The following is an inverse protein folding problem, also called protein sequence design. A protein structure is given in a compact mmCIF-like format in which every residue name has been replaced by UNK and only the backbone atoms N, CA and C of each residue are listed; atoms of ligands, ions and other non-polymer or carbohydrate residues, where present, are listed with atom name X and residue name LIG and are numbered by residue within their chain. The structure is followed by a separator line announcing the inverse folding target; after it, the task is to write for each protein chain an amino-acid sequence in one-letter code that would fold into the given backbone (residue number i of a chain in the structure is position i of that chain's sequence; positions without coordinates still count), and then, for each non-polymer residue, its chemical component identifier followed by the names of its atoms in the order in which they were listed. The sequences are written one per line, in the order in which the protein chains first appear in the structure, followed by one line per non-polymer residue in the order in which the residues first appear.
data_IF_471131596191
#
_entry.id   IF_471131596191
#
_cell.length_a   1.000
_cell.length_b   1.000
_cell.length_c   1.000
_cell.angle_alpha   90.00
_cell.angle_beta   90.00
_cell.angle_gamma   90.00
#
_symmetry.space_group_name_H-M   'P 1'
#
loop_
_entity.id
_entity.type
_entity.pdbx_description
1 polymer ?
#
# COMPACT_ATOMS: atom_id res chain seq x y z
N UNK A 1 16.20 12.55 -11.77
CA UNK A 1 15.98 11.14 -10.05
C UNK A 1 15.05 12.77 -9.55
N UNK A 2 13.69 12.50 -8.96
CA UNK A 2 12.72 13.48 -8.51
C UNK A 2 13.35 13.42 -7.05
N UNK A 3 12.97 14.72 -6.44
CA UNK A 3 13.17 14.86 -4.84
C UNK A 3 12.66 13.58 -4.12
N UNK A 4 11.30 13.38 -4.32
CA UNK A 4 10.44 12.22 -3.66
C UNK A 4 10.96 10.71 -4.23
N UNK A 5 12.03 10.52 -4.97
CA UNK A 5 12.49 9.24 -4.89
C UNK A 5 13.68 8.81 -4.14
N UNK A 6 14.35 10.51 -3.93
CA UNK A 6 15.49 10.21 -2.92
C UNK A 6 15.08 9.64 -1.48
N UNK A 7 13.90 10.83 -1.09
CA UNK A 7 13.26 10.71 0.28
C UNK A 7 12.80 9.14 0.65
N UNK A 8 12.38 8.54 -0.62
CA UNK A 8 11.77 6.93 -0.15
C UNK A 8 12.93 6.56 -0.36
N UNK A 9 13.58 7.09 -0.70
CA UNK A 9 15.54 5.75 -0.71
C UNK A 9 15.85 6.24 0.72
N UNK A 10 15.87 7.36 1.12
CA UNK A 10 16.22 7.47 2.80
C UNK A 10 15.53 6.90 3.27
N UNK A 11 13.96 7.03 3.63
CA UNK A 11 13.48 6.22 4.58
C UNK A 11 13.58 4.45 4.24
N UNK A 12 13.74 4.09 3.62
CA UNK A 12 14.09 2.60 3.14
C UNK A 12 15.27 2.06 4.20
N UNK A 13 16.66 2.99 3.66
CA UNK A 13 17.74 2.81 4.85
C UNK A 13 17.40 3.14 6.28
N UNK A 14 16.74 3.81 6.68
CA UNK A 14 16.48 4.11 8.08
C UNK A 14 15.60 3.02 8.73
N UNK A 15 14.62 2.86 7.91
CA UNK A 15 13.97 1.23 8.30
C UNK A 15 14.63 -0.42 8.30
N UNK A 16 15.81 -0.84 7.18
CA UNK A 16 16.96 -1.48 7.72
C UNK A 16 17.84 -1.61 8.89
N UNK A 17 18.14 -0.46 9.17
CA UNK A 17 18.50 0.13 10.14
C UNK A 17 17.90 -0.19 11.47
N UNK A 18 16.40 0.25 11.63
CA UNK A 18 15.59 -0.41 12.80
C UNK A 18 15.85 -1.50 13.06
N UNK A 19 15.49 -2.57 11.96
CA UNK A 19 15.59 -3.91 11.83
C UNK A 19 16.91 -4.18 12.16
N UNK A 20 18.07 -4.08 11.96
CA UNK A 20 19.31 -4.40 12.60
C UNK A 20 19.24 -4.21 14.14
N UNK A 21 18.80 -2.68 14.38
CA UNK A 21 18.67 -2.51 15.81
C UNK A 21 17.72 -3.45 16.48
N UNK A 22 16.82 -3.91 16.16
CA UNK A 22 16.09 -4.71 16.59
C UNK A 22 17.17 -5.94 16.82
N UNK A 23 17.24 -6.69 16.06
CA UNK A 23 17.68 -8.16 15.78
C UNK A 23 19.08 -8.27 17.14
N UNK A 24 20.00 -6.87 17.11
CA UNK A 24 20.58 -7.40 18.33
C UNK A 24 20.66 -6.86 19.53
N UNK A 25 18.90 -5.96 19.47
CA UNK A 25 18.20 -6.06 21.31
C UNK A 25 17.96 -7.56 21.20
N UNK A 26 17.32 -8.57 20.54
CA UNK A 26 16.97 -9.51 20.95
C UNK A 26 18.47 -10.92 20.58
N UNK A 27 19.20 -10.50 20.19
CA UNK A 27 20.93 -10.82 20.95
C UNK A 27 20.76 -10.51 22.10
N UNK A 28 21.66 -9.46 22.38
CA UNK A 28 21.39 -8.85 23.81
C UNK A 28 20.72 -9.57 24.62
N UNK A 29 19.70 -9.77 23.93
CA UNK A 29 18.42 -10.06 25.62
C UNK A 29 18.22 -11.83 25.54
N UNK A 30 19.25 -12.38 24.28
CA UNK A 30 19.63 -13.59 24.65
C UNK A 30 20.68 -13.97 25.40
N UNK A 31 21.65 -13.26 25.06
CA UNK A 31 23.06 -13.08 26.15
C UNK A 31 22.74 -12.68 27.30
N UNK A 32 22.33 -11.77 27.64
CA UNK A 32 22.50 -11.56 28.93
C UNK A 32 21.25 -12.26 29.98
N UNK A 33 20.31 -12.87 29.40
CA UNK A 33 19.41 -13.71 30.46
C UNK A 33 19.59 -15.36 30.63
N UNK A 34 19.99 -15.53 29.78
CA UNK A 34 20.58 -17.09 29.32
C UNK A 34 22.38 -17.32 29.50
N UNK A 35 23.18 -16.42 29.70
CA UNK A 35 24.45 -16.34 29.87
C UNK A 35 25.11 -17.57 29.41
N UNK A 36 24.77 -17.73 28.13
CA UNK A 36 26.04 -18.59 27.40
C UNK A 36 26.91 -18.59 26.48
N UNK A 37 27.88 -18.86 27.24
CA UNK A 37 29.53 -18.74 27.17
C UNK A 37 29.91 -19.15 25.79
N UNK A 38 29.07 -18.33 24.47
CA UNK A 38 29.55 -18.60 23.33
C UNK A 38 31.18 -18.28 22.71
N UNK A 39 32.31 -18.12 23.21
CA UNK A 39 33.54 -17.62 23.01
C UNK A 39 34.46 -18.11 24.26
N UNK A 40 35.64 -18.09 23.81
CA UNK A 40 36.36 -18.59 25.37
C UNK A 40 37.11 -17.15 25.64
N UNK A 41 36.49 -15.68 25.29
CA UNK A 41 37.25 -14.49 25.73
C UNK A 41 36.94 -14.00 26.82
N UNK A 42 37.76 -14.05 27.88
CA UNK A 42 37.18 -13.25 28.77
C UNK A 42 37.16 -11.71 28.98
N UNK A 43 37.61 -11.02 27.92
CA UNK A 43 38.14 -10.05 27.82
C UNK A 43 36.58 -8.84 26.77
N UNK A 44 36.19 -10.31 26.48
CA UNK A 44 34.97 -9.57 25.27
C UNK A 44 33.64 -9.71 26.52
N UNK A 45 33.33 -10.28 27.49
CA UNK A 45 32.39 -10.92 28.58
C UNK A 45 32.17 -9.66 29.46
N UNK A 46 33.61 -8.92 29.87
CA UNK A 46 33.59 -7.83 30.46
C UNK A 46 32.95 -7.09 30.01
N UNK A 47 33.64 -6.43 28.68
CA UNK A 47 33.18 -5.12 27.75
C UNK A 47 31.84 -5.39 27.79
N UNK A 48 31.29 -6.82 27.36
CA UNK A 48 29.60 -6.90 27.20
C UNK A 48 28.66 -6.15 28.08
N UNK A 49 29.45 -6.85 28.88
CA UNK A 49 28.53 -6.84 30.10
C UNK A 49 28.40 -5.65 30.65
N UNK A 50 29.64 -4.95 30.53
CA UNK A 50 29.43 -3.54 31.03
C UNK A 50 28.47 -2.21 30.39
N UNK A 51 28.65 -2.49 28.96
CA UNK A 51 27.50 -2.09 27.96
C UNK A 51 25.98 -2.19 28.40
N UNK A 52 25.75 -3.97 28.59
CA UNK A 52 24.63 -4.41 28.34
C UNK A 52 24.18 -3.41 30.03
N UNK A 53 24.69 -3.42 31.43
CA UNK A 53 24.52 -3.03 32.70
C UNK A 53 24.35 -1.54 32.25
N UNK A 54 24.93 -0.97 31.72
CA UNK A 54 24.93 0.92 31.75
C UNK A 54 23.58 0.86 30.86
N UNK A 55 23.09 0.37 30.09
CA UNK A 55 22.10 0.61 28.95
C UNK A 55 20.93 -0.23 30.58
N UNK A 56 21.11 -0.76 30.99
CA UNK A 56 19.89 -1.21 31.75
C UNK A 56 19.97 -0.53 33.01
N UNK A 57 20.93 -0.22 34.00
CA UNK A 57 20.95 1.17 34.98
C UNK A 57 20.49 2.60 34.55
N UNK A 58 20.67 2.89 33.39
CA UNK A 58 19.96 4.04 32.37
C UNK A 58 18.33 3.61 32.00
N UNK A 59 18.31 2.90 31.35
CA UNK A 59 16.98 2.86 30.30
C UNK A 59 16.10 1.73 31.11
N UNK A 60 16.74 0.63 32.17
CA UNK A 60 15.89 -0.33 32.60
C UNK A 60 15.47 -1.04 31.37
N UNK A 61 16.14 -1.61 30.18
CA UNK A 61 15.99 -2.18 28.96
C UNK A 61 15.77 -3.35 29.66
N UNK A 62 16.86 -3.85 30.27
CA UNK A 62 16.95 -5.33 30.75
C UNK A 62 16.57 -6.29 32.20
N UNK A 63 15.60 -4.94 32.66
CA UNK A 63 15.19 -5.13 34.03
C UNK A 63 14.50 -6.13 33.81
N UNK A 64 13.64 -6.58 32.98
CA UNK A 64 13.40 -7.87 32.90
C UNK A 64 13.06 -8.55 31.26
N UNK A 65 13.29 -9.56 31.00
CA UNK A 65 13.40 -10.18 29.48
C UNK A 65 12.22 -9.58 28.53
N UNK A 66 10.78 -9.58 29.32
CA UNK A 66 9.94 -8.94 28.73
C UNK A 66 10.01 -7.51 28.31
N UNK A 67 10.96 -6.46 28.88
CA UNK A 67 10.97 -5.21 28.47
C UNK A 67 12.19 -4.95 27.37
N UNK A 68 12.93 -5.74 27.39
CA UNK A 68 13.66 -5.86 26.17
C UNK A 68 13.56 -6.52 25.14
N UNK A 69 12.47 -7.64 24.96
CA UNK A 69 11.50 -7.67 23.62
C UNK A 69 10.59 -6.83 23.46
N UNK A 70 9.98 -6.94 24.40
CA UNK A 70 9.07 -5.53 23.92
C UNK A 70 9.76 -4.17 22.87
N UNK A 71 10.88 -3.65 23.53
CA UNK A 71 11.38 -2.51 22.48
C UNK A 71 11.71 -3.15 21.49
N UNK A 72 12.61 -4.37 21.41
CA UNK A 72 12.93 -5.02 20.06
C UNK A 72 11.78 -5.51 18.84
N UNK A 73 10.49 -5.49 19.97
CA UNK A 73 9.39 -5.64 19.00
C UNK A 73 9.12 -4.26 18.58
N UNK A 74 8.83 -3.28 19.15
CA UNK A 74 8.41 -2.32 18.71
C UNK A 74 8.99 -1.36 17.66
N UNK A 75 10.86 -1.49 17.66
CA UNK A 75 11.78 -1.12 16.26
C UNK A 75 11.32 -2.03 15.26
N UNK A 76 10.86 -3.77 15.93
CA UNK A 76 10.69 -4.34 14.47
C UNK A 76 9.53 -3.89 13.54
N UNK A 77 8.58 -3.37 14.53
CA UNK A 77 6.88 -3.21 13.76
C UNK A 77 7.37 -1.61 13.17
N UNK A 78 8.09 -1.28 13.54
CA UNK A 78 8.61 0.08 12.72
C UNK A 78 9.06 0.13 11.62
N UNK A 79 10.09 -1.17 11.61
CA UNK A 79 10.84 -1.19 10.66
C UNK A 79 9.62 -2.20 9.29
N UNK A 80 9.01 -2.30 9.76
CA UNK A 80 7.99 -3.23 8.45
C UNK A 80 6.99 -2.40 7.66
N UNK A 81 6.85 -1.12 8.33
CA UNK A 81 5.88 -0.16 8.23
C UNK A 81 5.68 0.71 6.56
N UNK A 82 7.22 0.90 6.13
CA UNK A 82 7.54 1.34 4.89
C UNK A 82 8.51 0.20 3.72
N UNK A 83 8.58 -0.93 4.34
CA UNK A 83 9.01 -1.58 3.21
C UNK A 83 8.54 -1.38 2.08
N UNK A 84 8.83 -2.00 0.67
CA UNK A 84 8.38 -1.86 -0.25
C UNK A 84 8.42 -3.37 -1.01
N UNK A 85 7.54 -4.91 -0.64
CA UNK A 85 7.67 -5.90 -0.42
C UNK A 85 7.28 -6.09 -2.25
N UNK A 86 8.07 -7.18 -2.89
CA UNK A 86 7.34 -7.52 -4.29
C UNK A 86 6.19 -8.42 -3.92
N UNK A 87 5.03 -8.88 -4.78
CA UNK A 87 4.01 -9.60 -4.76
C UNK A 87 4.42 -10.92 -4.68
N UNK A 88 3.81 -11.68 -3.53
CA UNK A 88 3.60 -13.59 -3.57
C UNK A 88 2.34 -13.34 -3.62
N UNK A 89 1.61 -14.34 -4.31
CA UNK A 89 -0.12 -14.36 -4.66
C UNK A 89 -1.24 -15.18 -3.83
N UNK A 90 -0.14 -15.82 -2.83
CA UNK A 90 -0.41 -17.05 -1.84
C UNK A 90 -0.58 -16.84 -0.81
N UNK A 91 -0.31 -15.97 -0.28
CA UNK A 91 -0.53 -15.29 1.31
C UNK A 91 -1.61 -14.97 1.77
N UNK A 92 -3.10 -15.65 2.77
CA UNK A 92 -4.22 -14.89 3.01
C UNK A 92 -4.05 -13.84 4.17
N UNK A 93 -4.77 -12.55 4.48
CA UNK A 93 -4.98 -12.04 5.74
C UNK A 93 -5.23 -13.29 6.99
N UNK A 94 -5.57 -14.31 6.76
CA UNK A 94 -6.23 -15.14 8.24
C UNK A 94 -4.50 -15.82 8.21
N UNK A 95 -3.93 -16.06 7.09
CA UNK A 95 -2.93 -16.44 7.92
C UNK A 95 -1.33 -15.79 8.07
N UNK A 96 -1.42 -14.55 7.82
CA UNK A 96 -0.81 -13.29 8.58
C UNK A 96 -1.24 -13.20 9.92
N UNK A 97 -2.29 -12.61 10.37
CA UNK A 97 -2.43 -12.76 11.51
C UNK A 97 -2.74 -13.62 12.65
N UNK A 98 -2.53 -14.88 11.82
CA UNK A 98 -2.30 -16.31 12.82
C UNK A 98 -0.84 -16.33 13.31
N UNK A 99 -0.30 -16.03 11.65
CA UNK A 99 1.69 -15.99 11.81
C UNK A 99 2.35 -15.33 12.85
N UNK A 100 1.44 -14.08 12.98
CA UNK A 100 1.84 -12.42 13.41
C UNK A 100 1.15 -12.67 15.41
N UNK A 101 0.41 -13.12 15.51
CA UNK A 101 -0.19 -13.73 16.46
C UNK A 101 0.52 -14.96 17.38
N UNK A 102 0.39 -15.48 16.45
CA UNK A 102 1.86 -17.06 17.38
C UNK A 102 2.90 -15.99 17.54
N UNK A 103 3.51 -15.68 16.22
CA UNK A 103 4.78 -15.29 17.13
C UNK A 103 4.91 -14.32 17.82
N UNK A 104 3.72 -12.96 17.90
CA UNK A 104 4.09 -12.44 19.18
C UNK A 104 3.83 -13.29 20.50
N UNK A 105 3.02 -13.81 20.61
CA UNK A 105 2.76 -14.69 21.77
C UNK A 105 4.00 -15.66 22.46
N UNK A 106 4.80 -16.64 21.10
CA UNK A 106 5.87 -17.27 21.00
C UNK A 106 6.83 -16.80 21.66
N UNK A 107 7.02 -15.02 21.35
CA UNK A 107 8.26 -14.54 21.83
C UNK A 107 8.38 -13.51 22.86
N UNK A 108 6.90 -13.12 23.59
CA UNK A 108 6.52 -12.52 24.62
C UNK A 108 6.70 -13.32 25.70
N UNK A 109 6.09 -14.78 25.84
CA UNK A 109 6.00 -15.08 27.19
C UNK A 109 6.31 -16.38 27.00
N UNK A 110 7.57 -16.64 26.90
CA UNK A 110 8.35 -17.58 26.99
C UNK A 110 9.69 -17.48 27.87
N UNK A 111 9.04 -16.36 28.92
CA UNK A 111 10.02 -16.05 29.97
C UNK A 111 10.50 -17.10 31.07
N UNK A 112 8.96 -17.79 31.62
CA UNK A 112 9.37 -19.01 32.40
C UNK A 112 9.98 -20.27 32.10
N UNK A 113 10.55 -20.39 31.17
CA UNK A 113 11.59 -21.34 30.22
C UNK A 113 12.85 -20.85 31.36
N UNK A 114 13.45 -19.75 31.30
CA UNK A 114 14.55 -19.55 32.07
C UNK A 114 14.57 -19.72 33.44
N UNK A 115 13.47 -19.95 34.26
CA UNK A 115 13.82 -20.32 35.84
C UNK A 115 13.86 -22.06 35.89
N UNK A 116 12.66 -22.51 34.98
CA UNK A 116 12.95 -24.25 34.69
C UNK A 116 14.16 -24.98 34.18
N UNK A 117 15.09 -24.25 33.92
CA UNK A 117 16.46 -24.26 33.50
C UNK A 117 16.50 -24.80 31.86
N UNK A 118 15.66 -24.36 31.35
CA UNK A 118 15.52 -24.76 29.23
C UNK A 118 15.54 -23.25 28.88
N UNK A 119 17.15 -23.49 29.05
CA UNK A 119 17.97 -22.26 28.25
C UNK A 119 17.60 -22.60 26.92
N UNK A 120 18.02 -23.82 26.03
CA UNK A 120 18.27 -23.76 24.49
C UNK A 120 16.20 -23.60 23.96
N UNK A 121 15.54 -23.92 24.72
CA UNK A 121 14.23 -24.04 24.62
C UNK A 121 13.71 -22.50 24.55
N UNK A 122 14.07 -21.48 25.09
CA UNK A 122 13.73 -20.08 25.20
C UNK A 122 14.30 -19.73 24.48
N UNK A 123 15.93 -20.31 23.93
CA UNK A 123 16.66 -19.35 22.73
C UNK A 123 15.74 -19.70 21.74
N UNK A 124 15.71 -21.30 20.88
CA UNK A 124 15.22 -21.87 19.78
C UNK A 124 13.60 -20.81 19.54
N UNK A 125 12.68 -20.82 20.44
CA UNK A 125 11.23 -20.61 21.06
C UNK A 125 11.37 -18.42 20.22
N UNK A 126 12.18 -17.78 21.01
CA UNK A 126 12.47 -16.59 20.78
C UNK A 126 13.17 -16.56 19.57
N UNK A 127 13.79 -17.18 18.53
CA UNK A 127 14.20 -16.93 17.59
C UNK A 127 13.22 -17.00 16.22
N UNK A 128 12.33 -18.12 16.56
CA UNK A 128 11.26 -18.56 15.93
C UNK A 128 10.27 -17.80 16.24
N UNK A 129 9.74 -17.35 17.52
CA UNK A 129 8.69 -16.40 17.44
C UNK A 129 9.21 -15.16 16.93
N UNK A 130 10.59 -14.62 17.06
CA UNK A 130 11.12 -13.38 16.18
C UNK A 130 10.83 -13.35 14.70
N UNK A 131 11.17 -14.35 14.26
CA UNK A 131 10.98 -14.32 12.72
C UNK A 131 9.58 -14.58 12.03
N UNK A 132 8.66 -15.06 13.07
CA UNK A 132 7.22 -15.34 12.68
C UNK A 132 6.59 -13.42 12.95
N UNK A 133 7.09 -13.17 13.45
CA UNK A 133 6.38 -11.26 13.42
C UNK A 133 7.31 -10.89 12.35
N UNK A 134 8.48 -11.23 12.14
CA UNK A 134 9.18 -10.51 11.14
C UNK A 134 8.51 -10.90 9.34
N UNK A 135 8.04 -12.22 9.50
CA UNK A 135 7.58 -12.82 8.14
C UNK A 135 5.94 -11.91 8.06
N UNK A 136 5.52 -11.80 9.42
CA UNK A 136 4.13 -11.37 9.28
C UNK A 136 4.43 -10.34 9.09
N UNK A 137 5.24 -9.34 9.17
CA UNK A 137 5.02 -7.59 9.44
C UNK A 137 5.59 -7.53 7.87
N UNK A 138 6.18 -8.23 7.45
CA UNK A 138 6.75 -8.22 5.77
C UNK A 138 5.55 -8.21 4.96
N UNK A 139 5.05 -9.52 5.08
CA UNK A 139 3.54 -9.72 4.49
C UNK A 139 2.29 -8.70 4.60
N UNK A 140 2.03 -8.25 5.94
CA UNK A 140 1.35 -6.78 5.84
C UNK A 140 1.77 -5.44 5.27
N UNK A 141 3.28 -5.12 5.50
CA UNK A 141 3.38 -4.54 4.33
C UNK A 141 3.51 -3.99 2.71
N UNK A 142 3.19 -5.78 2.21
CA UNK A 142 3.27 -5.86 1.24
C UNK A 142 1.36 -5.10 0.58
N UNK A 143 0.60 -5.93 1.79
CA UNK A 143 -0.46 -5.91 0.80
C UNK A 143 -1.43 -4.40 1.41
N UNK A 144 -0.92 -3.45 2.47
CA UNK A 144 -1.40 -2.51 2.96
C UNK A 144 -0.92 -1.41 1.70
N UNK A 145 -0.26 -1.72 1.04
CA UNK A 145 0.27 -1.09 -0.10
C UNK A 145 -0.21 -0.83 -1.43
N UNK A 146 -1.32 -1.60 -1.82
CA UNK A 146 -2.19 -2.42 -2.58
C UNK A 146 -3.05 -1.74 -2.58
N UNK A 147 -3.29 -1.07 -1.36
CA UNK A 147 -4.71 -0.45 -1.17
C UNK A 147 -4.49 1.49 -0.94
N UNK A 148 -3.65 1.48 -0.96
CA UNK A 148 -3.15 2.75 -0.80
C UNK A 148 -2.35 3.98 -1.40
N UNK A 149 -1.76 3.23 -2.93
CA UNK A 149 -1.81 3.92 -4.14
C UNK A 149 -2.75 3.77 -5.03
N UNK A 150 -4.28 4.48 -5.12
CA UNK A 150 -4.86 4.31 -6.00
C UNK A 150 -3.79 5.03 -7.19
N UNK A 151 -4.17 3.95 -8.66
CA UNK A 151 -3.19 4.71 -9.63
C UNK A 151 -3.58 5.90 -10.04
N UNK A 152 -2.48 6.46 -10.85
CA UNK A 152 -2.69 8.08 -11.30
C UNK A 152 -3.77 8.16 -12.00
N UNK A 153 -4.10 6.84 -12.92
CA UNK A 153 -4.57 6.57 -13.42
C UNK A 153 -6.38 5.49 -13.34
N UNK A 154 -6.95 5.71 -11.62
CA UNK A 154 -7.78 5.64 -11.14
C UNK A 154 -8.96 6.04 -12.09
N UNK A 155 -10.04 5.39 -11.92
CA UNK A 155 -11.33 5.81 -12.80
C UNK A 155 -11.79 7.26 -12.27
N UNK A 156 -11.68 7.04 -10.84
CA UNK A 156 -11.99 8.40 -10.12
C UNK A 156 -11.40 10.05 -9.83
N UNK A 157 -9.53 9.54 -10.26
CA UNK A 157 -8.39 10.40 -10.78
C UNK A 157 -8.83 11.12 -11.90
N UNK A 158 -8.90 10.44 -12.88
CA UNK A 158 -9.57 10.67 -14.73
C UNK A 158 -11.52 11.15 -14.57
N UNK A 159 -11.90 10.93 -14.07
CA UNK A 159 -13.60 11.44 -13.54
C UNK A 159 -13.23 13.04 -13.33
N UNK A 160 -14.11 13.69 -13.87
CA UNK A 160 -14.39 15.28 -14.05
C UNK A 160 -15.92 15.07 -14.39
N UNK A 161 -16.64 16.42 -13.23
CA UNK A 161 -17.83 16.78 -13.47
C UNK A 161 -18.12 17.22 -14.79
N UNK A 162 -19.24 17.19 -15.40
CA UNK A 162 -19.55 16.94 -16.69
C UNK A 162 -21.22 17.63 -16.95
N UNK A 163 -21.46 18.30 -17.71
CA UNK A 163 -22.46 19.25 -18.00
C UNK A 163 -23.79 18.33 -17.61
N UNK A 164 -24.74 18.59 -16.91
CA UNK A 164 -25.79 18.04 -16.36
C UNK A 164 -27.19 18.89 -16.54
N UNK A 165 -26.64 19.95 -17.45
CA UNK A 165 -28.04 20.39 -17.69
C UNK A 165 -28.37 20.13 -19.07
N UNK A 166 -29.66 19.96 -19.58
CA UNK A 166 -30.09 19.93 -21.56
C UNK A 166 -29.75 21.68 -21.65
N UNK A 167 -29.35 22.26 -22.23
CA UNK A 167 -29.31 23.65 -22.91
C UNK A 167 -29.70 23.25 -24.18
N UNK A 168 -30.41 23.86 -24.62
CA UNK A 168 -31.38 23.86 -26.05
C UNK A 168 -31.41 25.11 -25.99
N UNK A 169 -31.96 25.38 -27.84
CA UNK A 169 -31.55 26.79 -28.41
C UNK A 169 -32.23 26.24 -30.05
N UNK A 170 -32.56 27.43 -30.66
CA UNK A 170 -32.68 27.37 -31.66
C UNK A 170 -31.72 26.66 -33.21
N UNK A 171 -30.60 25.98 -32.61
CA UNK A 171 -29.55 25.88 -33.38
C UNK A 171 -28.58 24.46 -32.61
N UNK A 172 -29.03 24.27 -31.32
CA UNK A 172 -28.23 23.39 -30.85
C UNK A 172 -28.37 21.84 -30.76
N UNK A 173 -27.32 21.49 -30.90
CA UNK A 173 -27.11 19.83 -30.59
C UNK A 173 -26.77 19.08 -29.77
N UNK A 174 -28.04 18.22 -29.20
CA UNK A 174 -27.68 17.68 -27.42
C UNK A 174 -28.15 16.07 -27.32
N UNK A 175 -26.90 15.53 -26.84
CA UNK A 175 -26.38 13.97 -26.70
C UNK A 175 -26.38 13.80 -25.44
N UNK A 176 -27.41 12.86 -25.18
CA UNK A 176 -27.78 12.24 -23.75
C UNK A 176 -26.21 11.53 -23.52
N UNK A 177 -25.70 11.42 -22.24
CA UNK A 177 -24.47 10.61 -22.27
C UNK A 177 -24.42 10.32 -20.62
N UNK A 178 -23.74 9.57 -20.32
CA UNK A 178 -23.32 8.95 -18.82
C UNK A 178 -21.99 9.21 -18.66
N UNK A 179 -21.76 9.60 -17.42
CA UNK A 179 -20.14 9.81 -16.74
C UNK A 179 -20.59 9.61 -15.43
N UNK A 180 -19.01 8.74 -15.17
CA UNK A 180 -19.02 8.13 -13.97
C UNK A 180 -17.73 9.56 -13.36
N UNK A 181 -18.53 10.37 -11.44
CA UNK A 181 -17.91 11.54 -11.22
C UNK A 181 -18.37 10.47 -9.68
N UNK A 182 -16.79 11.45 -8.58
CA UNK A 182 -17.56 10.94 -7.39
C UNK A 182 -17.97 9.78 -6.68
N UNK A 183 -17.60 8.20 -7.29
CA UNK A 183 -18.06 7.40 -7.01
C UNK A 183 -19.16 6.21 -7.35
N UNK A 184 -20.21 7.37 -8.45
CA UNK A 184 -21.37 7.49 -9.05
C UNK A 184 -21.39 7.82 -10.28
N UNK A 185 -21.91 6.90 -10.82
CA UNK A 185 -22.44 6.91 -12.47
C UNK A 185 -23.58 8.34 -12.03
N UNK A 186 -23.66 9.29 -12.89
CA UNK A 186 -24.19 10.64 -13.29
C UNK A 186 -25.11 10.11 -14.68
N UNK A 187 -26.21 11.10 -15.01
CA UNK A 187 -26.58 11.47 -16.34
C UNK A 187 -26.34 12.34 -16.63
N UNK A 188 -25.61 12.90 -18.18
CA UNK A 188 -25.63 14.39 -18.24
C UNK A 188 -25.71 14.49 -19.83
N UNK A 189 -25.53 15.68 -20.62
CA UNK A 189 -25.80 16.13 -21.77
C UNK A 189 -24.51 16.86 -22.12
N UNK A 190 -23.93 16.37 -23.39
CA UNK A 190 -23.23 16.50 -24.74
C UNK A 190 -23.78 17.72 -25.28
N UNK A 191 -23.88 19.20 -25.03
CA UNK A 191 -24.40 20.25 -25.66
C UNK A 191 -23.79 20.96 -26.35
N UNK A 192 -23.50 20.52 -27.64
CA UNK A 192 -23.15 21.90 -28.92
C UNK A 192 -24.12 22.53 -29.16
N UNK A 193 -23.88 23.78 -28.62
CA UNK A 193 -24.72 24.54 -28.30
C UNK A 193 -24.78 25.84 -29.69
N UNK A 194 -23.62 25.93 -30.24
CA UNK A 194 -23.27 26.02 -31.76
C UNK A 194 -22.80 25.63 -32.68
N UNK A 195 -23.58 24.74 -33.27
CA UNK A 195 -22.86 23.76 -34.50
C UNK A 195 -22.18 24.46 -35.91
N UNK A 196 -22.03 25.91 -35.67
CA UNK A 196 -21.83 26.36 -36.60
C UNK A 196 -20.33 26.48 -36.66
N UNK A 197 -19.86 26.53 -35.17
CA UNK A 197 -18.22 26.61 -35.66
C UNK A 197 -17.49 25.38 -36.01
N UNK A 198 -18.17 24.50 -36.32
CA UNK A 198 -17.88 22.87 -37.20
C UNK A 198 -17.82 22.40 -35.82
N UNK A 199 -18.34 21.20 -36.48
CA UNK A 199 -18.30 20.19 -35.28
C UNK A 199 -17.55 18.72 -35.92
N UNK A 200 -16.24 18.46 -35.72
CA UNK A 200 -15.57 17.20 -36.12
C UNK A 200 -15.97 16.22 -35.27
N UNK A 201 -16.04 14.64 -35.68
CA UNK A 201 -16.33 13.35 -34.80
C UNK A 201 -15.16 12.70 -35.76
N UNK A 202 -14.37 12.34 -34.94
CA UNK A 202 -13.25 10.71 -35.02
C UNK A 202 -13.54 9.78 -34.10
N UNK A 203 -12.90 8.92 -35.42
CA UNK A 203 -12.83 7.66 -34.88
C UNK A 203 -12.76 6.28 -35.53
N UNK A 204 -12.18 4.91 -35.29
CA UNK A 204 -11.99 4.23 -35.93
C UNK A 204 -13.26 3.25 -36.74
N UNK A 205 -13.30 2.64 -37.78
CA UNK A 205 -14.22 1.70 -38.35
C UNK A 205 -15.44 1.06 -37.49
N UNK A 206 -16.19 0.85 -37.14
CA UNK A 206 -17.30 0.17 -36.01
C UNK A 206 -17.29 0.90 -34.62
N UNK A 207 -16.81 2.57 -34.89
CA UNK A 207 -17.01 2.89 -33.18
C UNK A 207 -18.51 3.16 -32.93
N UNK A 208 -18.99 3.55 -33.97
CA UNK A 208 -20.56 3.58 -33.48
C UNK A 208 -20.56 5.12 -33.82
N UNK A 209 -19.71 5.58 -34.16
CA UNK A 209 -19.77 7.44 -34.42
C UNK A 209 -21.65 7.79 -35.85
N UNK A 210 -21.93 7.05 -36.40
CA UNK A 210 -23.12 6.91 -37.24
C UNK A 210 -23.84 7.20 -36.05
N UNK A 211 -24.47 6.25 -35.16
CA UNK A 211 -25.62 5.74 -34.19
C UNK A 211 -25.35 6.75 -33.22
N UNK A 212 -24.24 7.26 -32.63
CA UNK A 212 -24.56 7.53 -31.41
C UNK A 212 -23.94 9.64 -31.69
N UNK A 213 -23.50 9.68 -32.75
CA UNK A 213 -23.37 11.25 -32.81
C UNK A 213 -24.32 11.84 -34.21
N UNK A 214 -23.77 11.01 -35.72
CA UNK A 214 -24.42 11.68 -36.27
C UNK A 214 -25.68 11.53 -36.79
N UNK A 215 -26.15 10.60 -36.18
CA UNK A 215 -27.99 10.70 -36.10
C UNK A 215 -28.76 10.83 -35.31
N UNK A 216 -27.54 11.61 -34.62
CA UNK A 216 -28.40 12.67 -33.67
C UNK A 216 -28.48 13.89 -34.53
N UNK A 217 -27.36 14.32 -34.88
CA UNK A 217 -27.35 15.84 -35.28
C UNK A 217 -27.88 15.78 -36.16
N UNK A 218 -28.54 14.70 -37.30
CA UNK A 218 -29.39 15.19 -38.50
C UNK A 218 -30.87 14.89 -38.09
N UNK A 219 -31.36 14.38 -36.64
CA UNK A 219 -33.17 14.22 -36.47
C UNK A 219 -33.12 15.44 -35.67
N UNK A 220 -32.13 15.73 -35.11
CA UNK A 220 -32.12 17.21 -34.43
C UNK A 220 -32.21 18.72 -35.56
N UNK A 221 -31.62 18.29 -36.04
CA UNK A 221 -31.16 19.31 -37.23
C UNK A 221 -32.84 19.40 -38.11
N UNK A 222 -33.34 18.60 -38.44
CA UNK A 222 -34.17 18.33 -39.46
C UNK A 222 -35.49 18.68 -39.03
N UNK A 223 -35.19 18.38 -37.73
CA UNK A 223 -36.60 18.61 -36.51
C UNK A 223 -36.57 20.36 -36.53
N UNK A 224 -35.56 20.98 -36.33
CA UNK A 224 -34.95 22.10 -36.07
C UNK A 224 -35.40 23.23 -37.75
N UNK A 225 -35.87 22.55 -38.39
CA UNK A 225 -35.76 23.23 -39.66
C UNK A 225 -34.73 23.33 -40.66
N UNK A 226 -33.84 22.88 -40.38
CA UNK A 226 -32.33 22.95 -41.21
C UNK A 226 -32.54 22.13 -42.59
N UNK A 227 -32.13 22.77 -43.64
CA UNK A 227 -31.18 22.16 -44.65
C UNK A 227 -30.28 21.32 -44.78
N UNK A 228 -30.16 20.02 -45.01
CA UNK A 228 -28.59 19.08 -44.32
C UNK A 228 -28.12 18.89 -45.83
N UNK A 229 -27.28 18.89 -46.03
CA UNK A 229 -25.62 18.12 -47.44
C UNK A 229 -25.59 16.99 -46.30
N UNK A 230 -26.13 16.03 -46.78
CA UNK A 230 -25.10 14.20 -46.38
C UNK A 230 -24.96 13.94 -47.87
N UNK A 231 -23.36 13.72 -46.95
CA UNK A 231 -22.74 12.54 -48.29
C UNK A 231 -22.49 11.38 -47.50
N UNK A 232 -23.10 10.51 -47.85
CA UNK A 232 -22.38 9.14 -47.47
C UNK A 232 -21.69 8.37 -48.41
N UNK A 233 -20.75 7.62 -48.28
CA UNK A 233 -19.75 6.91 -48.99
C UNK A 233 -19.67 5.63 -48.09
N UNK A 234 -20.87 4.98 -47.27
CA UNK A 234 -20.88 3.73 -46.69
C UNK A 234 -22.05 3.04 -47.19
N UNK A 235 -22.27 3.44 -48.66
CA UNK A 235 -23.27 2.67 -49.52
C UNK A 235 -22.73 1.24 -50.12
N UNK A 236 -22.08 0.38 -49.94
CA UNK A 236 -22.30 -1.20 -50.52
C UNK A 236 -23.29 -2.10 -50.06
#
# INVERSE_FOLDING_TARGET
MSQQEDDLRSLAKIMDFLRAISIVLVVANLYFFTRVETVDSNEFYMVVDKILNNFNSECGLFANTFNSKLFAMLLLALSCFGTKGVKDEAITWRHIIIVGAVGIVVFLFNSWLLPLGYRYIYIISTILGYIGMLMSGIWISRMLKNNMMDDRFNDENESFMQEIRLLENPYSVNIPTRFYYEKKWHSGWINVVNPFRASIVLGTPGSGKSFAVVNNFLKQQINKGFALYCYDFKFV
#
